data_IF_449630769236
#
_entry.id   IF_449630769236
#
_cell.length_a   1.000
_cell.length_b   1.000
_cell.length_c   1.000
_cell.angle_alpha   90.00
_cell.angle_beta   90.00
_cell.angle_gamma   90.00
#
_symmetry.space_group_name_H-M   'P 1'
#
loop_
_entity.id
_entity.type
_entity.pdbx_description
1 polymer ?
#
# COMPACT_ATOMS: atom_id res chain seq x y z
N UNK A 1 -76.05 33.64 36.66
CA UNK A 1 -76.93 35.45 35.75
C UNK A 1 -75.93 35.36 34.60
N UNK A 2 -76.34 35.75 33.68
CA UNK A 2 -76.86 36.73 32.86
C UNK A 2 -75.74 37.12 31.97
N UNK A 3 -75.94 37.48 30.73
CA UNK A 3 -76.49 37.51 29.62
C UNK A 3 -75.48 38.23 28.12
N UNK A 4 -75.56 37.99 27.23
CA UNK A 4 -75.92 38.49 26.22
C UNK A 4 -75.24 39.36 25.42
N UNK A 5 -74.55 39.32 24.23
CA UNK A 5 -75.48 39.38 22.90
C UNK A 5 -74.52 39.89 22.09
N UNK A 6 -74.31 39.21 20.46
CA UNK A 6 -75.04 39.30 19.29
C UNK A 6 -74.61 40.86 18.98
N UNK A 7 -73.74 40.86 17.36
CA UNK A 7 -74.50 40.44 15.86
C UNK A 7 -73.37 40.91 15.30
N UNK A 8 -73.14 40.08 13.92
CA UNK A 8 -73.38 40.59 12.60
C UNK A 8 -73.08 41.45 12.05
N UNK A 9 -72.28 41.47 11.22
CA UNK A 9 -72.90 41.76 9.75
C UNK A 9 -71.20 41.97 8.98
N UNK A 10 -71.43 40.87 8.13
CA UNK A 10 -71.32 41.32 6.47
C UNK A 10 -70.79 42.28 5.54
N UNK A 11 -70.30 42.34 4.24
CA UNK A 11 -70.36 42.29 3.09
C UNK A 11 -68.84 42.80 2.87
N UNK A 12 -67.91 42.46 1.83
CA UNK A 12 -68.09 42.01 0.65
C UNK A 12 -67.48 43.48 -0.36
N UNK A 13 -67.05 42.36 -1.13
CA UNK A 13 -66.76 42.67 -2.65
C UNK A 13 -65.28 43.43 -3.03
N UNK A 14 -64.57 42.89 -3.83
CA UNK A 14 -64.39 42.62 -5.31
C UNK A 14 -63.13 43.34 -5.68
N UNK A 15 -61.94 42.27 -5.80
CA UNK A 15 -61.43 42.24 -6.79
C UNK A 15 -60.46 43.24 -7.73
N UNK A 16 -59.48 43.21 -8.24
CA UNK A 16 -58.36 43.62 -9.21
C UNK A 16 -57.03 42.98 -9.21
N UNK A 17 -57.53 42.09 -10.21
CA UNK A 17 -56.17 41.84 -10.86
C UNK A 17 -54.93 43.08 -11.13
N UNK A 18 -53.75 42.93 -10.76
CA UNK A 18 -52.56 43.06 -11.45
C UNK A 18 -51.33 41.99 -11.56
N UNK A 19 -51.22 41.70 -12.61
CA UNK A 19 -49.81 40.76 -12.62
C UNK A 19 -48.94 41.19 -12.09
N UNK A 20 -48.25 41.11 -11.73
CA UNK A 20 -46.84 40.99 -11.49
C UNK A 20 -45.47 39.48 -12.18
N UNK A 21 -45.42 39.06 -12.89
CA UNK A 21 -44.54 38.07 -13.05
C UNK A 21 -43.62 38.84 -11.92
N UNK A 22 -43.53 38.02 -10.88
CA UNK A 22 -42.19 38.14 -9.68
C UNK A 22 -41.85 36.79 -9.86
N UNK A 23 -40.84 36.99 -10.58
CA UNK A 23 -39.67 36.05 -10.90
C UNK A 23 -38.76 35.69 -9.77
N UNK A 24 -38.36 34.15 -9.51
CA UNK A 24 -37.52 34.37 -8.41
C UNK A 24 -37.28 33.98 -7.20
N UNK A 25 -37.92 32.19 -7.19
CA UNK A 25 -37.70 31.60 -5.66
C UNK A 25 -36.32 31.13 -5.75
N UNK A 26 -35.79 32.12 -5.67
CA UNK A 26 -34.06 31.61 -5.84
C UNK A 26 -33.83 30.33 -4.63
N UNK A 27 -34.26 29.13 -4.91
CA UNK A 27 -33.57 28.08 -4.16
C UNK A 27 -32.49 28.51 -4.06
N UNK A 28 -31.59 28.72 -2.39
CA UNK A 28 -30.16 28.78 -2.32
C UNK A 28 -29.75 27.07 -3.05
N UNK A 29 -29.20 27.48 -4.29
CA UNK A 29 -28.69 25.78 -4.44
C UNK A 29 -27.60 25.61 -3.64
N UNK A 30 -28.32 24.50 -3.42
CA UNK A 30 -26.65 23.90 -2.26
C UNK A 30 -25.98 23.52 -3.19
N UNK A 31 -24.67 24.20 -3.15
CA UNK A 31 -23.31 24.25 -3.98
C UNK A 31 -23.02 22.62 -4.46
N UNK A 32 -22.93 22.55 -5.50
CA UNK A 32 -22.71 21.05 -6.27
C UNK A 32 -21.72 20.38 -5.01
N UNK A 33 -21.60 19.05 -4.82
CA UNK A 33 -20.54 18.76 -3.71
C UNK A 33 -19.51 18.60 -4.31
N UNK A 34 -19.04 18.62 -5.42
CA UNK A 34 -17.58 18.86 -6.19
C UNK A 34 -16.99 20.58 -5.51
N UNK A 35 -17.77 21.10 -5.40
CA UNK A 35 -17.65 21.99 -5.07
C UNK A 35 -17.41 22.77 -3.24
N UNK A 36 -17.77 21.50 -2.44
CA UNK A 36 -17.80 21.51 -1.28
C UNK A 36 -15.91 21.60 -0.48
N UNK A 37 -15.46 21.43 0.45
CA UNK A 37 -14.02 21.09 0.70
C UNK A 37 -14.54 19.65 1.07
N UNK A 38 -13.67 18.67 0.20
CA UNK A 38 -13.79 17.32 0.77
C UNK A 38 -12.26 16.75 1.41
N UNK A 39 -12.67 16.74 2.67
CA UNK A 39 -11.23 16.27 3.27
C UNK A 39 -10.87 14.88 3.56
N UNK A 40 -9.88 14.16 3.43
CA UNK A 40 -9.89 12.61 3.36
C UNK A 40 -8.64 12.34 4.77
N UNK A 41 -8.82 11.49 5.83
CA UNK A 41 -8.37 11.18 6.65
C UNK A 41 -7.12 10.41 6.62
N UNK A 42 -5.67 10.63 5.89
CA UNK A 42 -5.28 9.45 5.96
C UNK A 42 -4.23 8.99 6.83
N UNK A 43 -4.19 7.45 7.42
CA UNK A 43 -3.64 7.42 8.40
C UNK A 43 -3.10 6.32 8.29
N UNK A 44 -1.54 5.84 7.69
CA UNK A 44 -0.40 5.07 7.81
C UNK A 44 0.22 4.47 9.46
N UNK A 45 0.94 3.25 9.18
CA UNK A 45 1.78 2.79 10.56
C UNK A 45 2.52 3.67 10.88
N UNK A 46 3.37 4.73 10.23
CA UNK A 46 4.16 5.21 10.24
C UNK A 46 4.08 6.64 8.80
N UNK A 47 4.88 7.28 8.94
CA UNK A 47 5.21 8.16 7.52
C UNK A 47 6.58 8.43 6.99
N UNK A 48 7.45 7.34 7.34
CA UNK A 48 8.86 7.07 6.58
C UNK A 48 8.57 5.99 5.20
N UNK A 49 9.27 6.07 4.66
CA UNK A 49 10.10 5.24 3.77
C UNK A 49 8.69 4.95 2.57
N UNK A 50 8.16 3.64 2.95
CA UNK A 50 6.81 3.41 1.85
C UNK A 50 5.59 4.03 1.92
N UNK A 51 5.55 4.51 3.03
CA UNK A 51 4.73 5.43 3.90
C UNK A 51 4.24 6.68 3.19
N UNK A 52 5.74 7.01 3.45
CA UNK A 52 6.04 8.64 2.34
C UNK A 52 5.72 8.73 1.55
N UNK A 53 6.13 7.79 0.57
CA UNK A 53 6.05 7.66 -0.96
C UNK A 53 4.54 7.70 -0.81
N UNK A 54 3.48 6.74 -0.35
CA UNK A 54 2.08 6.80 -0.37
C UNK A 54 1.27 7.89 -0.61
N UNK A 55 2.08 8.93 0.96
CA UNK A 55 1.09 10.49 0.97
C UNK A 55 1.56 11.00 -0.02
N UNK A 56 2.89 11.00 -0.37
CA UNK A 56 3.10 12.50 -1.52
C UNK A 56 2.37 12.10 -2.72
N UNK A 57 1.59 10.82 -2.94
CA UNK A 57 0.59 10.10 -4.20
C UNK A 57 -0.42 10.65 -3.93
N UNK A 58 -1.10 10.47 -2.50
CA UNK A 58 -2.19 10.88 -1.62
C UNK A 58 -2.13 12.25 -2.39
N UNK A 59 -1.00 13.04 -2.14
CA UNK A 59 -1.26 14.87 -2.24
C UNK A 59 -1.44 15.15 -4.03
N UNK A 60 -0.46 14.55 -4.44
CA UNK A 60 -0.46 14.12 -5.93
C UNK A 60 -1.47 14.55 -6.82
N UNK A 61 -2.37 13.24 -5.99
CA UNK A 61 -3.14 12.87 -7.05
C UNK A 61 -4.46 14.44 -6.67
N UNK A 62 -4.92 14.21 -5.42
CA UNK A 62 -5.44 15.78 -4.41
C UNK A 62 -5.26 16.88 -5.19
N UNK A 63 -3.99 17.43 -5.64
CA UNK A 63 -3.50 18.69 -6.42
C UNK A 63 -3.86 18.45 -7.83
N UNK A 64 -4.25 17.24 -8.32
CA UNK A 64 -4.59 17.12 -9.72
C UNK A 64 -6.20 17.22 -9.67
N UNK A 65 -6.32 16.79 -8.70
CA UNK A 65 -8.49 17.00 -8.55
C UNK A 65 -8.54 18.78 -8.48
N UNK A 66 -7.42 18.99 -7.43
CA UNK A 66 -8.12 20.41 -7.07
C UNK A 66 -7.59 21.59 -8.51
N UNK A 67 -6.64 21.33 -9.35
CA UNK A 67 -6.15 21.62 -10.79
C UNK A 67 -7.74 21.11 -11.76
N UNK A 68 -8.70 20.43 -11.40
CA UNK A 68 -9.72 20.16 -12.18
C UNK A 68 -11.02 20.77 -11.28
N UNK A 69 -10.60 21.67 -10.87
CA UNK A 69 -11.73 22.48 -9.49
C UNK A 69 -12.12 22.02 -9.00
N UNK A 70 -11.95 20.42 -8.24
CA UNK A 70 -12.38 20.53 -7.21
C UNK A 70 -11.52 21.03 -5.63
N UNK A 71 -11.95 20.77 -4.45
CA UNK A 71 -11.14 21.11 -3.22
C UNK A 71 -10.94 19.94 -2.12
N UNK A 72 -9.95 19.61 -2.53
CA UNK A 72 -9.67 18.55 -1.80
C UNK A 72 -8.09 18.71 -0.97
N UNK A 73 -8.42 18.00 -0.06
CA UNK A 73 -7.55 18.02 1.55
C UNK A 73 -7.05 16.89 1.58
N UNK A 74 -5.74 16.53 1.82
CA UNK A 74 -5.46 15.38 2.51
C UNK A 74 -4.76 15.65 4.23
N UNK A 75 -5.16 15.48 4.73
CA UNK A 75 -4.77 15.07 6.56
C UNK A 75 -4.23 13.93 6.66
N UNK A 76 -2.85 14.20 6.57
CA UNK A 76 -2.00 12.61 6.73
C UNK A 76 -1.96 12.75 8.45
N UNK A 77 -1.87 11.48 9.22
CA UNK A 77 -1.54 11.68 10.25
C UNK A 77 -1.03 9.80 11.14
N UNK A 78 0.11 9.79 11.70
CA UNK A 78 0.41 8.60 11.77
C UNK A 78 0.44 8.28 13.22
N UNK A 79 0.99 7.36 13.99
CA UNK A 79 1.79 6.83 15.07
C UNK A 79 3.12 7.01 15.10
N UNK A 80 3.89 6.90 15.84
CA UNK A 80 5.25 6.97 16.52
C UNK A 80 6.33 5.74 15.11
N UNK A 81 5.46 4.41 15.68
CA UNK A 81 5.76 3.33 15.11
C UNK A 81 5.12 2.21 15.09
N UNK A 82 5.33 1.50 14.28
CA UNK A 82 3.90 0.50 13.65
C UNK A 82 3.18 -0.39 14.58
N UNK A 83 4.02 -0.42 15.96
CA UNK A 83 3.61 -1.12 16.70
C UNK A 83 2.69 -0.17 18.06
N UNK A 84 2.64 1.03 17.80
CA UNK A 84 1.83 2.16 18.50
C UNK A 84 0.31 2.09 17.83
N UNK A 85 -0.34 0.55 17.90
CA UNK A 85 -2.03 0.24 17.62
C UNK A 85 -2.47 1.39 18.14
N UNK A 86 -2.82 1.79 19.29
CA UNK A 86 -3.84 2.48 20.13
C UNK A 86 -3.74 3.69 19.73
N UNK A 87 -2.39 4.62 18.82
CA UNK A 87 -2.43 5.68 18.84
C UNK A 87 -3.16 5.94 17.60
N UNK A 88 -3.13 4.80 16.37
CA UNK A 88 -3.61 4.83 14.90
C UNK A 88 -5.20 4.85 15.89
N UNK A 89 -5.57 4.05 16.56
CA UNK A 89 -7.04 3.84 16.86
C UNK A 89 -7.25 5.44 17.01
N UNK A 90 -6.86 5.68 18.11
CA UNK A 90 -6.95 7.54 18.77
C UNK A 90 -6.77 8.22 17.31
N UNK A 91 -6.00 8.07 16.05
CA UNK A 91 -6.18 9.03 15.33
C UNK A 91 -7.27 8.99 14.27
N UNK A 92 -8.17 7.81 14.20
CA UNK A 92 -9.03 7.67 13.32
C UNK A 92 -10.44 8.06 14.12
N UNK A 93 -10.35 8.05 15.38
CA UNK A 93 -11.31 8.55 16.22
C UNK A 93 -11.11 10.25 16.08
N UNK A 94 -10.65 10.93 16.28
CA UNK A 94 -9.95 12.29 15.65
C UNK A 94 -11.13 12.44 14.38
N UNK A 95 -10.58 11.49 13.37
CA UNK A 95 -11.06 11.78 11.96
C UNK A 95 -12.76 11.74 11.62
N UNK A 96 -12.98 11.01 12.39
CA UNK A 96 -14.79 10.72 12.93
C UNK A 96 -15.17 11.37 13.51
N UNK A 97 -14.51 12.34 14.93
CA UNK A 97 -14.74 13.01 15.27
C UNK A 97 -15.04 14.35 14.84
N UNK A 98 -14.35 14.63 14.18
CA UNK A 98 -13.81 15.75 13.02
C UNK A 98 -14.64 15.75 11.78
N UNK A 99 -15.32 14.53 11.42
CA UNK A 99 -16.22 14.58 10.60
C UNK A 99 -15.54 14.51 9.35
N UNK A 100 -14.35 14.13 8.91
CA UNK A 100 -13.53 14.20 7.65
C UNK A 100 -14.67 13.45 6.63
N UNK A 101 -14.76 13.48 5.56
CA UNK A 101 -15.39 13.13 4.37
C UNK A 101 -15.01 11.56 3.88
N UNK A 102 -14.08 10.94 4.15
CA UNK A 102 -13.18 9.83 4.01
C UNK A 102 -12.52 9.31 4.46
N UNK A 103 -12.26 8.27 5.04
CA UNK A 103 -11.03 7.91 6.02
C UNK A 103 -10.15 6.41 5.20
N UNK A 104 -9.26 7.02 4.71
CA UNK A 104 -8.10 6.35 4.40
C UNK A 104 -7.24 5.44 5.28
N UNK A 105 -6.71 4.06 5.56
CA UNK A 105 -5.91 3.84 6.58
C UNK A 105 -5.41 2.26 5.99
N UNK A 106 -4.10 2.44 6.23
CA UNK A 106 -3.50 1.17 6.34
C UNK A 106 -3.10 0.94 7.47
N UNK A 107 -3.76 -0.12 7.89
CA UNK A 107 -3.73 -0.62 9.19
C UNK A 107 -2.11 -1.33 9.83
N UNK A 108 -1.94 -0.64 10.62
CA UNK A 108 -0.74 -1.42 11.97
C UNK A 108 -1.06 -2.53 12.34
N UNK A 109 -2.24 -2.94 12.36
CA UNK A 109 -2.89 -4.25 12.77
C UNK A 109 -4.13 -4.14 12.52
N UNK A 110 -4.84 -5.52 11.87
CA UNK A 110 -6.09 -5.41 11.30
C UNK A 110 -7.40 -5.57 11.98
N UNK A 111 -6.99 -6.39 13.33
CA UNK A 111 -7.73 -6.28 14.33
C UNK A 111 -8.30 -5.13 15.59
N UNK A 112 -7.14 -4.85 15.42
CA UNK A 112 -6.96 -2.90 16.65
C UNK A 112 -7.53 -2.28 15.95
N UNK A 113 -7.84 -1.60 14.47
CA UNK A 113 -8.71 -0.62 14.12
C UNK A 113 -9.89 -1.12 13.97
N UNK A 114 -10.52 -2.19 13.83
CA UNK A 114 -12.05 -2.29 13.46
C UNK A 114 -12.81 -1.62 14.85
N UNK A 115 -12.79 -1.76 16.17
CA UNK A 115 -14.10 -0.52 16.61
C UNK A 115 -13.45 0.82 16.25
N UNK A 116 -12.50 1.06 15.87
CA UNK A 116 -12.53 2.56 15.21
C UNK A 116 -12.74 2.86 13.62
N UNK A 117 -13.16 1.85 13.14
CA UNK A 117 -13.63 1.36 11.75
C UNK A 117 -15.40 1.76 12.14
N UNK A 118 -16.06 0.78 13.33
CA UNK A 118 -17.07 0.67 13.28
C UNK A 118 -17.91 2.12 13.98
N UNK A 119 -17.11 2.61 14.91
CA UNK A 119 -17.25 3.92 14.52
C UNK A 119 -17.75 4.94 13.56
N UNK A 120 -16.83 4.76 12.19
CA UNK A 120 -16.63 5.91 11.63
C UNK A 120 -17.71 5.37 10.59
N UNK A 121 -18.21 3.60 10.44
CA UNK A 121 -19.13 3.12 9.96
C UNK A 121 -20.54 4.04 10.21
N UNK A 122 -20.89 4.28 11.87
CA UNK A 122 -21.94 4.20 12.54
C UNK A 122 -22.20 6.22 12.22
N UNK A 123 -20.86 6.78 11.86
CA UNK A 123 -20.90 8.19 11.60
C UNK A 123 -21.10 8.28 9.98
N UNK A 124 -21.59 7.26 9.42
CA UNK A 124 -21.78 7.67 7.72
C UNK A 124 -20.73 7.64 7.57
N UNK A 125 -19.45 7.70 7.60
CA UNK A 125 -18.24 7.81 6.67
C UNK A 125 -17.57 7.09 5.85
N UNK A 126 -17.12 6.98 4.65
CA UNK A 126 -16.79 5.52 4.34
C UNK A 126 -15.26 5.83 4.85
N UNK A 127 -14.76 4.05 5.01
CA UNK A 127 -13.38 3.69 4.75
C UNK A 127 -12.71 3.25 3.64
N UNK A 128 -11.64 3.35 3.21
CA UNK A 128 -10.96 2.95 1.91
C UNK A 128 -9.74 2.31 3.20
N UNK A 129 -9.96 0.69 2.93
CA UNK A 129 -8.58 0.05 3.32
C UNK A 129 -7.53 0.23 2.15
N UNK A 130 -5.81 0.57 2.37
CA UNK A 130 -4.64 0.07 1.63
C UNK A 130 -4.08 -0.73 2.33
N UNK A 131 -3.45 -1.12 1.62
CA UNK A 131 -2.07 -2.57 2.03
C UNK A 131 -2.87 -3.84 2.31
N UNK A 132 -4.00 -3.93 1.53
CA UNK A 132 -5.01 -5.38 1.95
C UNK A 132 -5.98 -5.25 1.14
N UNK A 133 -6.04 -6.68 0.84
CA UNK A 133 -7.32 -7.11 -0.25
C UNK A 133 -8.34 -7.92 0.84
N UNK A 134 -8.31 -8.58 1.62
CA UNK A 134 -8.74 -9.32 2.48
C UNK A 134 -9.58 -8.73 3.10
N UNK A 135 -10.88 -9.12 2.63
CA UNK A 135 -12.42 -8.49 3.05
C UNK A 135 -12.40 -8.73 5.07
N UNK A 136 -12.35 -7.83 5.23
CA UNK A 136 -12.65 -7.77 7.24
C UNK A 136 -13.85 -8.30 7.06
N UNK A 137 -13.92 -8.78 8.14
CA UNK A 137 -15.60 -9.15 8.63
C UNK A 137 -15.85 -7.85 9.86
N UNK A 138 -17.12 -7.93 10.36
CA UNK A 138 -17.82 -7.13 11.07
C UNK A 138 -17.21 -5.73 11.14
N UNK A 139 -17.00 -4.79 9.83
CA UNK A 139 -16.64 -3.86 9.54
C UNK A 139 -17.14 -3.19 8.30
N UNK A 140 -17.46 -2.59 7.86
CA UNK A 140 -17.65 -1.76 6.51
C UNK A 140 -16.61 -1.01 5.89
N UNK A 141 -16.12 -1.61 4.78
CA UNK A 141 -15.41 -0.96 4.03
C UNK A 141 -15.50 -0.29 2.69
N UNK A 142 -15.79 0.40 2.03
CA UNK A 142 -15.77 0.60 0.67
C UNK A 142 -14.75 0.38 -0.07
N UNK A 143 -13.53 0.26 -0.29
CA UNK A 143 -13.12 -0.04 -1.19
C UNK A 143 -11.57 -0.91 -0.14
N UNK A 144 -10.95 -1.78 -0.64
CA UNK A 144 -9.53 -2.38 -0.12
C UNK A 144 -9.07 -1.85 -1.86
N UNK A 145 -7.51 -1.61 -1.70
CA UNK A 145 -6.76 -1.28 -2.54
C UNK A 145 -5.05 -1.62 -2.06
N UNK A 146 -4.81 -2.89 -2.73
CA UNK A 146 -3.65 -3.20 -2.19
C UNK A 146 -3.46 -4.87 -3.07
N UNK A 147 -2.52 -5.43 -2.65
CA UNK A 147 -2.13 -6.64 -2.79
C UNK A 147 -2.04 -8.06 -2.23
N UNK A 148 -1.77 -9.21 -2.24
CA UNK A 148 -1.77 -10.44 -2.02
C UNK A 148 -1.00 -10.19 -1.29
N UNK A 149 -0.62 -10.49 0.19
CA UNK A 149 0.57 -10.18 0.90
C UNK A 149 1.57 -11.57 0.63
N UNK A 150 0.91 -12.89 1.01
CA UNK A 150 1.10 -14.12 0.54
C UNK A 150 1.76 -14.28 -0.99
N UNK A 151 0.66 -13.76 -1.93
CA UNK A 151 1.70 -13.80 -3.51
C UNK A 151 2.80 -13.03 -3.44
N UNK A 152 3.13 -11.33 -2.76
CA UNK A 152 3.91 -10.93 -2.63
C UNK A 152 5.71 -11.24 -2.74
N UNK A 153 4.81 -12.10 -1.49
CA UNK A 153 6.48 -12.96 -0.96
C UNK A 153 6.86 -14.60 -1.59
N UNK A 154 5.94 -14.54 -2.33
CA UNK A 154 5.94 -16.26 -3.16
C UNK A 154 6.96 -15.37 -4.51
N UNK A 155 6.21 -13.99 -5.19
CA UNK A 155 7.05 -13.53 -6.42
C UNK A 155 8.72 -13.17 -5.90
N UNK A 156 8.89 -12.94 -4.34
CA UNK A 156 9.96 -12.39 -3.40
C UNK A 156 10.54 -14.00 -3.41
N UNK A 157 10.10 -14.65 -2.98
CA UNK A 157 10.73 -16.35 -3.21
C UNK A 157 11.57 -16.53 -4.63
N UNK A 158 10.83 -16.67 -5.23
CA UNK A 158 11.28 -17.14 -6.71
C UNK A 158 12.38 -16.08 -7.37
N UNK A 159 12.67 -15.07 -6.60
CA UNK A 159 13.98 -13.84 -7.23
C UNK A 159 14.71 -14.44 -6.55
N UNK A 160 14.52 -15.25 -5.05
CA UNK A 160 15.93 -16.08 -4.46
C UNK A 160 16.29 -17.12 -5.41
N UNK A 161 15.25 -18.06 -5.53
CA UNK A 161 15.66 -19.21 -6.40
C UNK A 161 16.54 -18.86 -7.56
N UNK A 162 15.71 -17.94 -8.40
CA UNK A 162 16.31 -17.80 -9.30
C UNK A 162 17.86 -16.92 -9.65
N UNK A 163 18.00 -16.32 -8.94
CA UNK A 163 19.36 -15.93 -8.67
C UNK A 163 20.80 -16.79 -8.43
N UNK A 164 19.76 -18.31 -7.37
CA UNK A 164 20.44 -19.32 -7.03
C UNK A 164 20.51 -20.19 -7.85
N UNK A 165 20.79 -20.01 -9.35
CA UNK A 165 20.63 -20.79 -10.52
C UNK A 165 19.10 -21.17 -10.92
N UNK A 166 18.16 -20.93 -10.91
CA UNK A 166 16.75 -21.09 -11.20
C UNK A 166 17.00 -20.11 -12.76
N UNK A 167 16.24 -20.47 -13.43
CA UNK A 167 15.85 -20.35 -14.95
C UNK A 167 15.51 -19.06 -15.31
N UNK A 168 15.78 -17.54 -15.10
CA UNK A 168 14.94 -16.45 -15.15
C UNK A 168 15.68 -15.78 -15.57
N UNK A 169 15.89 -14.39 -15.08
CA UNK A 169 16.66 -13.08 -15.09
C UNK A 169 17.47 -12.37 -14.03
N UNK A 170 17.95 -13.27 -13.11
CA UNK A 170 18.87 -12.76 -12.14
C UNK A 170 19.97 -14.46 -11.97
N UNK A 171 21.06 -14.23 -11.19
CA UNK A 171 21.87 -14.89 -10.83
C UNK A 171 22.69 -15.79 -11.96
N UNK A 172 23.11 -16.61 -12.07
CA UNK A 172 23.95 -17.31 -13.19
C UNK A 172 23.59 -18.54 -13.65
N UNK A 173 22.15 -18.95 -13.82
CA UNK A 173 21.41 -20.04 -14.33
C UNK A 173 21.16 -19.60 -15.71
N UNK A 174 20.23 -20.57 -16.25
CA UNK A 174 19.92 -20.36 -17.81
C UNK A 174 19.08 -18.99 -17.67
N UNK A 175 18.75 -17.90 -18.83
CA UNK A 175 18.70 -16.55 -19.13
C UNK A 175 16.95 -16.90 -19.58
N UNK A 176 15.69 -16.28 -18.83
CA UNK A 176 14.70 -15.61 -19.83
C UNK A 176 14.93 -14.57 -20.71
N UNK A 177 14.54 -14.19 -21.92
CA UNK A 177 14.37 -13.32 -22.71
C UNK A 177 13.07 -12.50 -22.06
N UNK A 178 13.45 -11.45 -21.53
CA UNK A 178 12.53 -10.77 -21.09
C UNK A 178 12.09 -9.23 -21.73
N UNK A 179 10.97 -9.27 -22.23
CA UNK A 179 10.25 -8.04 -22.87
C UNK A 179 9.69 -6.52 -22.20
N UNK A 180 10.05 -5.71 -22.81
CA UNK A 180 9.77 -4.36 -22.06
C UNK A 180 8.62 -3.86 -21.17
N UNK A 181 7.35 -4.65 -21.56
CA UNK A 181 6.35 -4.52 -21.57
C UNK A 181 5.87 -5.98 -20.57
N UNK A 182 6.64 -6.59 -20.11
CA UNK A 182 6.35 -8.01 -19.44
C UNK A 182 6.70 -7.74 -18.40
N UNK A 183 5.28 -8.59 -17.27
CA UNK A 183 5.01 -8.04 -15.79
C UNK A 183 5.24 -9.21 -15.01
N UNK A 184 6.15 -9.36 -14.50
CA UNK A 184 6.85 -10.08 -14.17
C UNK A 184 6.42 -10.85 -12.50
N UNK A 185 4.92 -11.18 -12.13
CA UNK A 185 3.84 -11.15 -11.32
C UNK A 185 4.32 -13.21 -10.86
N UNK A 186 3.74 -13.62 -10.37
CA UNK A 186 4.06 -14.61 -9.48
C UNK A 186 3.39 -15.83 -10.65
N UNK A 187 2.48 -15.60 -11.73
CA UNK A 187 2.18 -16.25 -12.72
C UNK A 187 3.14 -16.29 -13.88
N UNK A 188 3.68 -15.09 -13.95
CA UNK A 188 4.63 -15.24 -14.51
C UNK A 188 5.86 -15.99 -14.46
N UNK A 189 6.48 -15.78 -13.06
CA UNK A 189 7.30 -16.97 -12.57
C UNK A 189 7.26 -18.15 -12.55
N UNK A 190 5.26 -18.64 -11.71
CA UNK A 190 5.32 -20.74 -12.08
C UNK A 190 5.59 -20.52 -13.37
N UNK A 191 5.56 -19.99 -14.71
CA UNK A 191 5.42 -20.62 -16.02
C UNK A 191 7.27 -20.42 -16.19
N UNK A 192 7.48 -19.77 -16.03
CA UNK A 192 9.39 -19.73 -16.17
C UNK A 192 9.52 -21.20 -15.09
N UNK A 193 9.16 -21.58 -13.99
CA UNK A 193 9.68 -22.47 -13.50
C UNK A 193 9.01 -23.92 -13.61
N UNK A 194 8.21 -23.61 -14.49
CA UNK A 194 7.18 -25.15 -14.65
C UNK A 194 8.35 -26.36 -15.27
N UNK A 195 9.11 -26.33 -15.42
CA UNK A 195 10.24 -27.08 -15.75
C UNK A 195 11.77 -27.18 -14.91
N UNK A 196 11.36 -25.78 -14.13
CA UNK A 196 13.17 -25.87 -13.75
C UNK A 196 13.37 -27.44 -12.56
N UNK A 197 14.45 -27.73 -12.95
CA UNK A 197 15.16 -28.88 -11.84
C UNK A 197 15.17 -28.16 -10.37
N UNK A 198 14.62 -28.46 -9.76
CA UNK A 198 14.99 -28.04 -8.10
C UNK A 198 16.58 -28.52 -7.51
N UNK A 199 16.82 -29.55 -8.10
CA UNK A 199 18.06 -30.29 -8.00
C UNK A 199 19.26 -29.08 -8.19
N UNK A 200 18.91 -28.44 -9.09
CA UNK A 200 20.34 -27.56 -9.83
C UNK A 200 20.26 -25.89 -8.52
N UNK A 201 19.28 -25.92 -8.07
CA UNK A 201 18.95 -24.42 -7.26
C UNK A 201 19.89 -24.64 -6.01
N UNK A 202 20.39 -24.18 -5.41
CA UNK A 202 21.26 -23.92 -4.39
C UNK A 202 22.14 -22.51 -3.69
N UNK A 203 21.20 -22.55 -2.63
CA UNK A 203 21.42 -21.58 -1.22
C UNK A 203 21.80 -21.77 0.40
N UNK A 204 21.63 -20.70 0.73
CA UNK A 204 21.55 -20.43 2.16
C UNK A 204 21.41 -19.15 2.75
N UNK A 205 20.38 -18.89 3.93
CA UNK A 205 20.15 -17.62 3.84
C UNK A 205 19.18 -17.81 5.55
N UNK A 206 18.45 -16.38 5.68
CA UNK A 206 18.17 -15.85 7.17
C UNK A 206 16.65 -15.41 6.71
N UNK A 207 15.97 -15.01 7.38
CA UNK A 207 14.91 -14.27 7.14
C UNK A 207 14.92 -13.08 8.21
N UNK A 208 14.61 -11.94 7.98
CA UNK A 208 14.21 -10.93 8.57
C UNK A 208 13.01 -10.96 8.56
N UNK A 209 11.68 -10.72 9.42
CA UNK A 209 10.64 -11.12 9.63
C UNK A 209 9.83 -9.68 10.20
N UNK A 210 8.57 -9.30 10.09
CA UNK A 210 7.95 -8.02 10.36
C UNK A 210 7.66 -7.82 11.83
N UNK A 211 6.47 -7.56 12.45
CA UNK A 211 6.11 -7.73 14.05
C UNK A 211 5.52 -9.10 13.61
N UNK A 212 6.46 -9.89 14.77
CA UNK A 212 6.12 -11.44 15.02
C UNK A 212 4.63 -11.71 14.99
N UNK A 213 3.97 -12.55 14.71
CA UNK A 213 2.54 -13.48 14.82
C UNK A 213 1.86 -12.32 14.37
N UNK A 214 1.58 -11.09 13.67
CA UNK A 214 0.92 -10.42 13.39
C UNK A 214 0.52 -10.70 11.64
N UNK A 215 -0.82 -10.24 11.47
CA UNK A 215 -1.23 -10.70 9.51
C UNK A 215 -0.03 -10.82 8.85
N UNK A 216 0.28 -9.59 9.06
CA UNK A 216 1.10 -9.03 7.50
C UNK A 216 2.74 -10.13 7.46
N UNK A 217 3.16 -10.03 8.39
CA UNK A 217 4.14 -11.10 8.81
C UNK A 217 4.05 -12.18 8.59
N UNK A 218 3.01 -13.20 9.31
CA UNK A 218 3.06 -14.70 9.00
C UNK A 218 2.12 -14.47 7.09
N UNK A 219 1.56 -13.85 6.72
CA UNK A 219 1.58 -13.96 5.10
C UNK A 219 2.49 -13.76 4.28
N UNK A 220 3.25 -12.97 4.95
CA UNK A 220 4.75 -12.80 4.12
C UNK A 220 5.37 -13.65 4.25
N UNK A 221 5.23 -14.41 5.57
CA UNK A 221 6.30 -15.78 5.22
C UNK A 221 6.05 -16.92 5.07
N UNK A 222 4.60 -17.13 5.23
CA UNK A 222 3.96 -18.77 4.60
C UNK A 222 3.81 -18.31 2.99
N UNK A 223 3.78 -17.30 2.55
CA UNK A 223 3.76 -17.16 0.93
C UNK A 223 5.75 -17.77 0.47
N UNK A 224 6.20 -17.47 1.37
CA UNK A 224 7.98 -16.75 0.94
C UNK A 224 7.98 -18.55 0.93
N UNK A 225 7.95 -18.95 2.29
CA UNK A 225 8.06 -20.83 2.73
C UNK A 225 6.99 -21.75 1.26
N UNK A 226 6.34 -21.44 1.21
CA UNK A 226 5.27 -22.02 0.26
C UNK A 226 6.31 -22.09 -0.91
N UNK A 227 6.88 -21.27 -1.39
CA UNK A 227 7.86 -21.42 -2.69
C UNK A 227 9.22 -22.38 -2.12
N UNK A 228 9.59 -21.82 -1.24
CA UNK A 228 10.87 -22.07 -1.11
C UNK A 228 11.34 -23.56 -0.72
N UNK A 229 10.18 -24.14 0.29
CA UNK A 229 9.96 -24.87 0.81
C UNK A 229 10.10 -26.37 -0.43
N UNK A 230 9.78 -26.02 -1.28
CA UNK A 230 9.52 -27.12 -2.69
C UNK A 230 11.02 -26.93 -3.78
N UNK A 231 12.03 -26.79 -2.63
CA UNK A 231 13.37 -26.49 -3.33
C UNK A 231 14.51 -26.66 -2.09
N UNK A 232 14.80 -27.99 -2.28
CA UNK A 232 15.41 -28.79 -0.89
C UNK A 232 17.13 -28.38 -1.07
N UNK A 233 17.63 -27.64 -1.87
CA UNK A 233 18.85 -26.84 -1.99
C UNK A 233 18.97 -25.68 -1.80
N UNK A 234 17.95 -25.23 -1.16
CA UNK A 234 17.31 -23.83 -0.53
C UNK A 234 17.53 -24.05 0.71
N UNK A 235 18.61 -23.24 1.88
CA UNK A 235 18.49 -23.47 3.20
C UNK A 235 18.25 -22.44 4.41
N UNK A 236 16.90 -22.17 4.40
CA UNK A 236 17.34 -20.92 5.74
C UNK A 236 17.41 -21.67 7.13
N UNK A 237 18.49 -20.77 7.43
CA UNK A 237 19.32 -20.80 8.76
C UNK A 237 18.31 -19.96 10.21
N UNK A 238 18.26 -20.92 11.04
CA UNK A 238 17.70 -20.60 12.04
C UNK A 238 16.40 -20.02 11.81
N UNK A 239 15.71 -19.30 12.99
CA UNK A 239 14.43 -19.11 13.26
C UNK A 239 14.67 -17.56 12.34
N UNK A 240 13.18 -17.25 11.89
CA UNK A 240 13.17 -15.61 11.91
C UNK A 240 13.45 -14.60 12.64
N UNK A 241 13.97 -13.51 12.57
CA UNK A 241 14.50 -12.52 13.63
C UNK A 241 13.40 -11.39 13.12
N UNK A 242 12.17 -11.08 14.30
CA UNK A 242 11.66 -9.47 14.10
C UNK A 242 12.25 -8.69 13.65
N UNK A 243 11.83 -7.66 13.12
CA UNK A 243 12.42 -5.99 13.07
C UNK A 243 11.55 -5.23 12.86
N UNK A 244 10.05 -5.37 12.83
CA UNK A 244 9.06 -4.40 13.61
C UNK A 244 8.83 -3.32 12.38
N UNK A 245 9.36 -3.83 10.85
CA UNK A 245 9.64 -3.09 9.54
C UNK A 245 10.21 -2.22 10.06
N UNK A 246 11.17 -2.12 11.30
CA UNK A 246 12.01 -0.76 11.11
C UNK A 246 13.12 -1.25 10.76
N UNK A 247 14.06 -0.33 10.10
CA UNK A 247 15.64 -0.24 9.45
C UNK A 247 16.50 -0.53 10.75
N UNK A 248 16.69 0.35 11.76
CA UNK A 248 17.75 -0.16 12.91
C UNK A 248 17.61 -1.55 13.62
N UNK A 249 16.22 -2.12 13.43
CA UNK A 249 16.00 -3.36 13.95
C UNK A 249 16.51 -4.08 12.86
N UNK A 250 16.48 -4.16 11.35
CA UNK A 250 17.28 -5.11 10.15
C UNK A 250 18.47 -5.09 10.53
N UNK A 251 19.35 -3.76 10.64
CA UNK A 251 20.65 -3.09 11.08
C UNK A 251 21.02 -4.63 12.38
N UNK A 252 20.58 -4.83 13.44
CA UNK A 252 20.72 -5.48 14.64
C UNK A 252 20.58 -6.96 14.16
N UNK A 253 19.05 -7.32 13.39
CA UNK A 253 19.15 -8.69 12.71
C UNK A 253 20.21 -9.14 12.18
N UNK A 254 20.68 -8.40 11.26
CA UNK A 254 21.82 -8.80 10.15
C UNK A 254 23.23 -9.04 10.83
N UNK A 255 23.40 -8.28 11.83
CA UNK A 255 24.75 -8.63 13.01
C UNK A 255 24.27 -9.30 13.73
N UNK A 256 23.46 -9.86 14.51
CA UNK A 256 22.79 -11.24 15.03
C UNK A 256 23.13 -12.27 13.62
N UNK A 257 22.88 -12.47 12.12
CA UNK A 257 23.05 -13.41 11.52
C UNK A 257 24.60 -13.35 11.36
N UNK A 258 25.04 -12.76 10.85
CA UNK A 258 26.58 -12.20 11.05
C UNK A 258 28.04 -12.03 12.04
N UNK A 259 26.95 -12.67 13.24
CA UNK A 259 28.01 -13.19 14.50
C UNK A 259 27.53 -14.42 14.93
N UNK A 260 26.49 -15.87 13.75
CA UNK A 260 26.91 -17.07 14.04
C UNK A 260 27.01 -17.63 12.52
N UNK A 261 27.30 -17.15 11.44
CA UNK A 261 26.96 -17.46 9.99
C UNK A 261 27.98 -16.92 8.98
N UNK A 262 29.44 -17.37 8.84
CA UNK A 262 30.08 -16.97 7.84
C UNK A 262 28.91 -16.72 6.53
N UNK A 263 29.66 -15.29 6.09
CA UNK A 263 28.99 -14.61 5.08
C UNK A 263 29.57 -15.91 3.52
N UNK A 264 28.77 -15.77 2.83
CA UNK A 264 29.02 -15.95 1.57
C UNK A 264 29.54 -17.81 1.70
N UNK A 265 29.19 -18.16 2.55
CA UNK A 265 29.63 -20.03 2.79
C UNK A 265 28.55 -20.34 3.71
N UNK A 266 27.71 -20.05 4.66
CA UNK A 266 26.87 -20.29 5.41
C UNK A 266 26.07 -19.32 4.75
N UNK A 267 25.99 -18.16 5.35
CA UNK A 267 24.65 -17.01 4.75
C UNK A 267 25.47 -16.72 3.33
N UNK A 268 24.28 -17.00 2.39
CA UNK A 268 24.59 -16.14 1.16
C UNK A 268 23.50 -15.35 0.93
N UNK A 269 22.73 -15.13 1.79
CA UNK A 269 21.04 -14.17 1.59
C UNK A 269 20.77 -13.66 2.89
N UNK A 270 20.12 -12.58 2.32
CA UNK A 270 19.41 -12.05 3.59
C UNK A 270 17.55 -12.13 2.94
N UNK A 271 16.67 -12.48 3.06
CA UNK A 271 15.60 -12.15 2.38
C UNK A 271 15.04 -11.11 4.30
N UNK A 272 14.32 -10.05 3.76
CA UNK A 272 13.92 -9.18 3.96
C UNK A 272 12.35 -8.94 3.77
N UNK A 273 11.48 -9.18 5.03
CA UNK A 273 9.64 -9.12 4.52
C UNK A 273 9.84 -8.05 4.25
N UNK A 274 10.60 -6.35 3.94
CA UNK A 274 9.21 -5.34 4.09
C UNK A 274 11.07 -4.64 3.90
N UNK A 275 10.71 -3.56 2.48
CA UNK A 275 12.05 -2.76 2.45
C UNK A 275 12.78 -2.01 3.44
N UNK A 276 12.22 -1.30 4.59
CA UNK A 276 13.19 -0.68 5.62
C UNK A 276 14.13 -1.78 6.30
N UNK A 277 13.76 -3.18 6.34
CA UNK A 277 14.72 -4.05 6.98
C UNK A 277 15.48 -4.18 6.27
N UNK A 278 15.29 -4.85 4.67
CA UNK A 278 16.61 -5.01 3.68
C UNK A 278 17.16 -3.76 3.66
N UNK A 279 16.91 -2.30 3.47
CA UNK A 279 18.23 -1.33 3.33
C UNK A 279 18.49 -1.40 4.73
N UNK A 280 18.51 -1.80 6.21
CA UNK A 280 19.35 -2.00 7.24
C UNK A 280 19.99 -3.06 6.89
N UNK A 281 19.56 -4.13 6.40
CA UNK A 281 21.08 -5.51 6.26
C UNK A 281 21.55 -4.82 5.04
N UNK A 282 21.20 -4.29 4.20
CA UNK A 282 22.13 -3.67 2.84
C UNK A 282 23.09 -3.10 3.58
N UNK A 283 23.31 -2.20 4.57
CA UNK A 283 24.34 -0.76 5.30
C UNK A 283 24.89 -1.48 6.04
N UNK A 284 24.51 -2.95 7.04
CA UNK A 284 25.14 -3.58 7.86
C UNK A 284 26.09 -4.24 7.23
N UNK A 285 25.66 -4.74 5.70
CA UNK A 285 26.72 -5.87 5.15
C UNK A 285 27.48 -5.12 4.51
N UNK A 286 26.95 -3.82 3.61
CA UNK A 286 28.28 -2.72 3.18
C UNK A 286 29.28 -2.15 4.41
N UNK A 287 28.93 -2.24 5.69
CA UNK A 287 29.79 -1.30 6.36
C UNK A 287 31.07 -2.55 6.97
N UNK A 288 30.67 -4.02 6.73
CA UNK A 288 31.45 -4.93 6.89
C UNK A 288 32.11 -5.56 5.13
N UNK A 289 31.89 -4.54 4.04
CA UNK A 289 32.53 -4.87 3.18
C UNK A 289 31.92 -6.24 2.62
N UNK A 290 31.06 -6.82 3.22
CA UNK A 290 30.35 -7.94 2.68
C UNK A 290 28.72 -8.24 1.33
N UNK A 291 28.85 -6.94 1.14
CA UNK A 291 27.39 -7.46 0.51
C UNK A 291 27.67 -7.79 -1.24
N UNK A 292 27.30 -8.73 -1.56
CA UNK A 292 26.91 -9.32 -2.83
C UNK A 292 26.47 -7.85 -4.08
N UNK A 293 27.38 -8.08 -5.15
CA UNK A 293 26.42 -7.26 -6.28
C UNK A 293 26.16 -7.98 -7.27
N UNK A 294 25.01 -7.27 -8.17
CA UNK A 294 24.75 -8.07 -9.72
C UNK A 294 26.01 -8.44 -10.24
N UNK A 295 26.73 -7.74 -10.31
CA UNK A 295 27.69 -8.25 -11.28
C UNK A 295 28.77 -9.26 -10.70
N UNK A 296 28.34 -9.98 -10.15
CA UNK A 296 29.49 -10.99 -9.39
C UNK A 296 28.59 -12.18 -9.31
N UNK A 297 28.78 -13.67 -10.30
CA UNK A 297 28.45 -14.45 -10.40
C UNK A 297 27.59 -15.20 -8.57
N UNK A 298 26.73 -15.39 -8.45
CA UNK A 298 26.09 -16.45 -6.96
C UNK A 298 26.58 -18.03 -7.10
N UNK A 299 26.88 -18.43 -5.80
CA UNK A 299 26.76 -17.59 -4.46
C UNK A 299 28.42 -16.96 -4.72
N UNK A 300 28.35 -15.54 -4.15
CA UNK A 300 29.54 -14.49 -3.61
C UNK A 300 30.44 -15.11 -2.56
N UNK A 301 31.56 -15.41 -3.09
CA UNK A 301 32.14 -15.74 -1.74
C UNK A 301 32.75 -14.74 -0.99
N UNK A 302 32.15 -15.15 0.23
CA UNK A 302 32.53 -14.28 1.34
C UNK A 302 31.29 -12.86 1.44
N UNK A 303 30.44 -12.97 0.31
CA UNK A 303 29.35 -11.83 0.35
C UNK A 303 28.09 -12.55 0.87
N UNK A 304 27.15 -11.60 0.75
CA UNK A 304 25.63 -11.86 1.23
C UNK A 304 24.54 -11.16 0.67
N UNK A 305 24.03 -11.49 -0.69
CA UNK A 305 22.65 -11.14 -1.04
C UNK A 305 21.45 -10.87 -0.67
N UNK A 306 20.90 -9.46 -1.02
CA UNK A 306 19.70 -9.15 0.03
C UNK A 306 18.52 -9.00 -1.12
N UNK A 307 17.35 -9.50 -0.78
CA UNK A 307 16.25 -9.67 -1.29
C UNK A 307 15.37 -9.19 -0.35
N UNK A 308 14.00 -8.20 -1.13
CA UNK A 308 13.18 -7.27 0.31
C UNK A 308 11.76 -7.55 -0.68
N UNK A 309 10.73 -6.64 -0.15
CA UNK A 309 9.61 -6.40 -0.48
C UNK A 309 9.74 -4.65 -0.55
N UNK A 310 8.76 -4.09 -1.40
CA UNK A 310 7.48 -2.80 -1.44
C UNK A 310 8.59 -2.23 -2.52
N UNK A 311 9.84 -1.73 -3.10
CA UNK A 311 10.08 -1.53 -3.84
C UNK A 311 9.88 0.42 -3.51
N UNK A 312 10.78 1.18 -2.88
CA UNK A 312 11.15 2.59 -3.24
C UNK A 312 11.61 3.57 -4.10
N UNK A 313 11.68 4.94 -4.12
CA UNK A 313 12.88 5.25 -4.34
C UNK A 313 14.32 5.38 -4.14
N UNK A 314 14.45 5.11 -3.11
CA UNK A 314 15.61 4.87 -2.44
C UNK A 314 16.41 3.13 -3.22
N UNK A 315 15.31 2.47 -2.79
CA UNK A 315 15.48 1.03 -3.42
C UNK A 315 15.79 0.97 -4.99
N UNK A 316 15.04 1.33 -5.47
CA UNK A 316 15.47 1.44 -6.89
C UNK A 316 16.79 2.08 -7.23
N UNK A 317 17.23 3.03 -6.33
CA UNK A 317 18.59 3.25 -6.39
C UNK A 317 19.24 2.16 -6.45
N UNK A 318 19.25 1.70 -5.49
CA UNK A 318 19.89 0.50 -5.07
C UNK A 318 20.01 -0.84 -5.81
N UNK A 319 19.14 -0.96 -6.19
CA UNK A 319 18.92 -1.96 -7.72
C UNK A 319 19.39 -1.49 -8.76
N UNK A 320 19.78 -0.13 -9.25
CA UNK A 320 20.68 0.65 -10.53
C UNK A 320 21.90 0.47 -10.19
N UNK A 321 22.18 0.63 -9.10
CA UNK A 321 23.79 0.39 -8.95
C UNK A 321 24.36 -1.27 -8.57
N UNK A 322 23.20 -2.34 -8.32
CA UNK A 322 23.69 -3.58 -8.37
C UNK A 322 23.60 -3.92 -6.96
N UNK A 323 23.54 -3.17 -6.08
CA UNK A 323 23.46 -3.51 -4.58
C UNK A 323 22.14 -4.15 -4.16
N UNK A 324 21.26 -4.11 -4.57
CA UNK A 324 19.90 -5.02 -4.19
C UNK A 324 19.45 -5.69 -5.14
N UNK A 325 19.33 -6.92 -4.86
CA UNK A 325 19.40 -8.10 -6.07
C UNK A 325 18.02 -7.67 -6.78
N UNK A 326 16.95 -7.85 -5.96
CA UNK A 326 15.88 -8.01 -6.55
C UNK A 326 14.27 -7.08 -5.06
N UNK A 327 13.70 -6.92 -5.95
CA UNK A 327 12.58 -6.82 -4.59
C UNK A 327 11.15 -6.33 -5.36
N UNK A 328 10.20 -7.10 -4.63
CA UNK A 328 9.28 -7.17 -5.36
C UNK A 328 7.87 -5.65 -4.86
N UNK A 329 7.54 -5.40 -5.87
CA UNK A 329 6.91 -3.90 -5.85
C UNK A 329 5.10 -4.51 -5.42
N UNK A 330 4.86 -3.38 -4.20
CA UNK A 330 3.21 -3.68 -3.40
C UNK A 330 2.62 -2.37 -3.95
N UNK A 331 3.19 -1.06 -5.19
CA UNK A 331 1.87 -0.25 -5.35
C UNK A 331 1.87 0.75 -4.30
N UNK A 332 3.01 1.51 -3.82
CA UNK A 332 2.36 2.76 -2.96
C UNK A 332 2.00 3.83 -3.27
N UNK A 333 2.43 4.18 -4.98
CA UNK A 333 2.27 4.83 -5.32
C UNK A 333 0.37 5.19 -5.66
N UNK A 334 0.92 3.49 -5.99
CA UNK A 334 -0.87 3.11 -6.64
C UNK A 334 -2.08 3.84 -5.03
N UNK A 335 -1.69 3.08 -4.11
CA UNK A 335 -2.51 3.60 -3.28
C UNK A 335 -2.70 4.64 -3.29
N UNK A 336 -1.81 5.71 -3.26
CA UNK A 336 -2.33 7.27 -2.89
C UNK A 336 -3.45 7.47 -3.90
N UNK A 337 -2.74 7.45 -5.10
CA UNK A 337 -3.71 7.80 -6.61
C UNK A 337 -5.21 6.56 -6.56
N UNK A 338 -4.70 5.96 -6.42
CA UNK A 338 -6.46 5.21 -6.36
C UNK A 338 -7.45 5.52 -5.30
N UNK A 339 -6.55 5.59 -3.87
CA UNK A 339 -7.20 6.43 -2.93
C UNK A 339 -7.74 7.67 -2.72
N UNK A 340 -6.80 8.51 -3.08
CA UNK A 340 -7.24 10.06 -3.50
C UNK A 340 -8.32 9.54 -4.76
N UNK A 341 -8.20 8.97 -5.85
CA UNK A 341 -9.53 9.27 -6.54
C UNK A 341 -11.16 8.54 -5.83
N UNK A 342 -10.96 7.32 -5.27
CA UNK A 342 -11.58 6.49 -4.36
C UNK A 342 -12.57 7.69 -3.59
N UNK A 343 -11.87 8.07 -2.56
CA UNK A 343 -12.21 9.03 -1.63
C UNK A 343 -12.79 10.50 -2.22
N UNK A 344 -12.66 10.79 -3.33
CA UNK A 344 -13.24 12.12 -3.82
C UNK A 344 -14.34 11.48 -4.40
N UNK A 345 -14.81 9.94 -5.25
CA UNK A 345 -15.46 9.63 -5.61
C UNK A 345 -16.60 9.33 -4.75
N UNK A 346 -16.34 8.86 -3.76
CA UNK A 346 -17.70 8.42 -2.31
C UNK A 346 -17.97 10.11 -2.43
N UNK A 347 -17.22 10.61 -1.92
CA UNK A 347 -17.90 12.33 -1.30
C UNK A 347 -18.49 12.82 -2.52
N UNK A 348 -18.41 12.36 -3.50
CA UNK A 348 -19.66 12.85 -4.37
C UNK A 348 -21.21 11.59 -4.65
N UNK A 349 -20.61 10.88 -3.24
CA UNK A 349 -22.46 9.56 -3.56
C UNK A 349 -21.63 8.69 -4.82
N UNK A 350 -20.74 8.62 -5.77
CA UNK A 350 -20.14 7.47 -6.63
C UNK A 350 -19.68 6.51 -5.81
N UNK A 351 -20.24 5.41 -6.96
CA UNK A 351 -19.86 3.65 -6.16
C UNK A 351 -18.65 3.36 -6.68
N UNK A 352 -17.68 3.02 -5.87
CA UNK A 352 -16.28 2.58 -6.32
C UNK A 352 -15.82 1.08 -6.30
N UNK A 353 -14.84 0.88 -6.78
CA UNK A 353 -14.68 -0.67 -6.90
C UNK A 353 -14.14 -1.28 -5.58
N UNK A 354 -14.95 -2.44 -5.01
CA UNK A 354 -14.74 -3.13 -3.48
C UNK A 354 -13.19 -3.55 -3.48
N UNK A 355 -12.54 -3.99 -4.68
CA UNK A 355 -11.29 -4.83 -4.41
C UNK A 355 -10.43 -3.77 -5.87
N UNK A 356 -9.77 -3.32 -5.08
CA UNK A 356 -8.59 -2.21 -6.49
C UNK A 356 -7.30 -3.37 -6.06
N UNK A 357 -7.19 -4.27 -6.99
CA UNK A 357 -5.85 -5.66 -6.56
C UNK A 357 -4.21 -4.82 -7.67
N UNK A 358 -3.42 -4.58 -7.05
CA UNK A 358 -2.15 -3.84 -7.25
C UNK A 358 -1.11 -5.54 -7.40
N UNK A 359 -1.51 -5.90 -8.45
CA UNK A 359 -0.77 -7.41 -8.69
C UNK A 359 0.80 -7.20 -8.32
N UNK A 360 1.12 -7.65 -7.02
CA UNK A 360 2.80 -7.24 -6.92
C UNK A 360 3.65 -8.17 -7.96
N UNK A 361 4.97 -7.28 -8.46
CA UNK A 361 5.90 -8.04 -9.36
C UNK A 361 7.42 -7.68 -9.18
N UNK A 362 8.24 -7.96 -9.51
CA UNK A 362 9.81 -8.16 -9.31
C UNK A 362 10.07 -6.93 -10.36
N UNK A 363 10.87 -6.28 -9.32
CA UNK A 363 11.52 -5.01 -9.25
C UNK A 363 13.42 -5.56 -9.50
N UNK A 364 13.95 -5.54 -10.66
CA UNK A 364 15.58 -5.59 -10.45
C UNK A 364 16.03 -4.87 -11.57
N UNK A 365 17.24 -4.67 -11.61
CA UNK A 365 17.99 -4.25 -12.57
C UNK A 365 17.64 -4.05 -14.32
N UNK A 366 17.34 -4.67 -14.63
CA UNK A 366 16.48 -5.07 -15.82
C UNK A 366 15.38 -4.22 -15.97
N UNK A 367 14.65 -4.07 -15.29
CA UNK A 367 13.00 -3.25 -15.41
C UNK A 367 13.25 -1.88 -14.20
N UNK A 368 14.04 -1.74 -13.89
CA UNK A 368 14.16 -0.49 -12.64
C UNK A 368 13.62 0.95 -13.18
N UNK A 369 13.90 1.11 -14.71
CA UNK A 369 13.35 2.55 -15.20
C UNK A 369 11.80 2.34 -15.03
N UNK A 370 11.64 1.45 -14.60
CA UNK A 370 9.60 1.04 -14.72
C UNK A 370 9.14 1.57 -13.76
N UNK A 371 9.84 2.03 -12.39
CA UNK A 371 9.08 2.46 -11.30
C UNK A 371 9.57 4.00 -10.60
N UNK A 372 10.66 4.04 -10.19
CA UNK A 372 10.42 5.45 -9.60
C UNK A 372 12.21 5.95 -10.27
N UNK A 373 11.93 7.95 -10.41
CA UNK A 373 11.36 8.71 -10.14
C UNK A 373 9.68 8.67 -11.04
N UNK A 374 9.82 8.22 -12.17
CA UNK A 374 8.74 8.05 -13.24
C UNK A 374 7.76 7.15 -13.70
N UNK A 375 6.78 6.13 -12.15
CA UNK A 375 6.30 5.52 -12.24
C UNK A 375 4.95 5.54 -13.07
N UNK A 376 4.80 5.01 -14.22
CA UNK A 376 3.54 5.25 -14.80
C UNK A 376 2.33 4.94 -14.10
N UNK A 377 1.15 6.04 -13.77
CA UNK A 377 0.30 6.07 -13.59
C UNK A 377 -0.87 5.82 -14.14
N UNK A 378 -2.24 5.13 -14.20
CA UNK A 378 -2.60 5.41 -15.56
C UNK A 378 -3.78 6.93 -15.19
N UNK A 379 -4.46 7.62 -15.71
CA UNK A 379 -4.54 8.94 -15.84
C UNK A 379 -6.20 8.74 -15.33
N UNK A 380 -6.03 10.06 -14.22
CA UNK A 380 -7.54 9.97 -13.62
C UNK A 380 -8.09 10.90 -14.42
N UNK A 381 -9.67 10.36 -14.92
CA UNK A 381 -11.00 11.51 -15.44
C UNK A 381 -11.61 12.38 -14.96
N UNK A 382 -10.63 13.21 -13.77
CA UNK A 382 -11.43 14.40 -12.83
C UNK A 382 -12.88 14.87 -13.45
N UNK A 383 -12.61 15.12 -14.59
CA UNK A 383 -13.77 15.96 -15.40
C UNK A 383 -15.34 15.17 -15.49
N UNK A 384 -15.15 13.82 -16.02
CA UNK A 384 -15.75 12.97 -15.64
C UNK A 384 -16.34 12.71 -14.36
N UNK A 385 -15.79 12.22 -13.17
CA UNK A 385 -15.53 12.69 -11.50
C UNK A 385 -16.70 13.52 -11.05
N UNK A 386 -15.87 14.99 -11.25
CA UNK A 386 -17.11 16.24 -11.34
C UNK A 386 -18.63 15.81 -12.36
N UNK A 387 -18.72 15.75 -13.09
CA UNK A 387 -20.14 15.59 -14.18
C UNK A 387 -20.62 14.74 -13.24
N UNK A 388 -20.86 13.53 -12.44
CA UNK A 388 -21.16 12.52 -12.13
C UNK A 388 -21.95 12.80 -10.59
N UNK A 389 -20.68 14.41 -9.97
CA UNK A 389 -20.68 14.60 -8.96
C UNK A 389 -22.38 15.74 -8.45
N UNK A 390 -23.15 14.73 -8.05
CA UNK A 390 -24.58 15.06 -7.76
C UNK A 390 -24.27 16.27 -6.48
#
# INVERSE_FOLDING_TARGET
>A
MARWCRTLALLAALALLVGACGRGGGGEGQDARWQQEIVIGWTPPDITGVFKTATEFFEKAAGEANAAGFKVKVESRSPATHTAFADQVAIIDDFVSRKVNVIAISPADTEAIKPAVKRANEANIPVIIVNLLEEQTDIEVASYIGFDNSEAASVSAYAVLDYFGGPGVLGSGEKVDVQPDQYLDLKWWQGVYQNADPATIRGSGSIIEGIAGTFFSQERLDGFHEVVDKYPGIKILGNPLAADWNREKGIKATETFLSRYQPGTELQFIWAASNEMGLGAMLTLERRNVLATTEESPPVKGKVAVFTNDVTPESVARIKEGKLVAETHHGFAEWGWFGTQFAVQLACGQQVPKIQDIRPRTAWQGNADQFYPDIALPAIDWNKIKGDCA
#
